data_IF_280429517667
#
_entry.id   IF_280429517667
#
_cell.length_a   1.000
_cell.length_b   1.000
_cell.length_c   1.000
_cell.angle_alpha   90.00
_cell.angle_beta   90.00
_cell.angle_gamma   90.00
#
_symmetry.space_group_name_H-M   'P 1'
#
loop_
_entity.id
_entity.type
_entity.pdbx_description
1 polymer ?
#
# COMPACT_ATOMS: atom_id res chain seq x y z
N UNK A 1 36.18 39.56 -11.72
CA UNK A 1 34.97 39.20 -10.66
C UNK A 1 34.19 38.08 -11.57
N UNK A 2 34.44 37.15 -12.14
CA UNK A 2 33.30 36.91 -12.94
C UNK A 2 31.60 36.48 -12.11
N UNK A 3 30.79 37.40 -13.24
CA UNK A 3 29.28 37.46 -12.72
C UNK A 3 28.49 36.56 -13.78
N UNK A 4 28.93 35.71 -14.52
CA UNK A 4 28.27 34.93 -15.58
C UNK A 4 28.06 33.47 -15.57
N UNK A 5 26.90 32.95 -14.26
CA UNK A 5 26.77 32.23 -13.82
C UNK A 5 25.11 31.97 -13.23
N UNK A 6 24.46 33.03 -14.17
CA UNK A 6 23.03 33.30 -13.87
C UNK A 6 22.24 32.93 -12.55
N UNK A 7 22.17 34.29 -11.66
CA UNK A 7 21.04 33.88 -10.68
C UNK A 7 21.33 32.90 -9.88
N UNK A 8 21.91 32.99 -8.73
CA UNK A 8 22.10 31.69 -7.54
C UNK A 8 20.05 31.51 -6.96
N UNK A 9 19.73 30.33 -7.00
CA UNK A 9 18.92 30.40 -6.08
C UNK A 9 18.85 30.84 -4.82
N UNK A 10 17.25 31.03 -3.84
CA UNK A 10 17.05 31.44 -3.02
C UNK A 10 18.03 30.48 -1.98
N UNK A 11 18.64 30.78 -1.08
CA UNK A 11 19.38 30.02 0.12
C UNK A 11 17.88 28.92 0.64
N UNK A 12 16.87 29.03 0.67
CA UNK A 12 15.87 28.80 1.31
C UNK A 12 15.60 27.57 0.13
N UNK A 13 15.68 27.82 -0.90
CA UNK A 13 15.51 26.55 -1.99
C UNK A 13 16.55 25.48 -1.95
N UNK A 14 17.57 25.24 -1.28
CA UNK A 14 18.65 24.32 -0.61
C UNK A 14 18.45 23.55 0.47
N UNK A 15 17.36 24.07 1.00
CA UNK A 15 16.58 23.10 2.03
C UNK A 15 15.46 22.28 1.42
N UNK A 16 15.31 22.06 0.13
CA UNK A 16 14.77 20.81 -0.51
C UNK A 16 15.93 19.97 -1.00
N UNK A 17 16.83 20.25 -0.79
CA UNK A 17 18.31 19.16 -0.92
C UNK A 17 18.83 18.85 0.77
N UNK A 18 17.87 19.46 1.92
CA UNK A 18 18.49 18.89 2.87
C UNK A 18 17.81 17.88 4.30
N UNK A 19 16.41 17.98 3.34
CA UNK A 19 15.36 17.38 3.96
C UNK A 19 14.51 16.73 2.80
N UNK A 20 15.01 15.20 2.55
CA UNK A 20 13.92 14.49 1.14
C UNK A 20 12.84 14.29 1.66
N UNK A 21 12.27 14.52 2.24
CA UNK A 21 10.81 15.01 2.39
C UNK A 21 9.96 16.27 1.61
N UNK A 22 10.92 17.61 1.01
CA UNK A 22 10.79 18.51 0.48
C UNK A 22 11.38 18.39 -1.27
N UNK A 23 10.34 19.22 -1.83
CA UNK A 23 10.23 19.36 -3.33
C UNK A 23 9.90 18.32 -3.84
N UNK A 24 10.10 18.17 -5.68
CA UNK A 24 10.15 16.77 -6.48
C UNK A 24 11.26 16.88 -6.95
N UNK A 25 11.14 15.51 -7.67
CA UNK A 25 12.56 14.76 -8.15
C UNK A 25 13.26 16.05 -9.25
N UNK A 26 12.50 16.45 -10.38
CA UNK A 26 13.10 17.55 -11.27
C UNK A 26 14.05 18.76 -10.14
N UNK A 27 13.25 19.42 -9.69
CA UNK A 27 13.94 20.82 -8.49
C UNK A 27 14.94 20.40 -7.61
N UNK A 28 14.46 18.66 -7.41
CA UNK A 28 16.80 18.31 -6.88
C UNK A 28 17.76 17.69 -7.78
N UNK A 29 17.33 17.46 -8.94
CA UNK A 29 17.74 17.44 -10.07
C UNK A 29 18.35 18.76 -10.50
N UNK A 30 17.54 19.90 -10.70
CA UNK A 30 17.97 20.91 -10.99
C UNK A 30 19.10 21.39 -9.98
N UNK A 31 18.11 21.70 -8.86
CA UNK A 31 19.49 22.31 -8.04
C UNK A 31 20.74 21.59 -7.70
N UNK A 32 20.78 20.06 -7.43
CA UNK A 32 22.11 19.47 -8.04
C UNK A 32 23.15 19.92 -8.69
N UNK A 33 22.83 19.94 -10.34
CA UNK A 33 23.19 21.02 -11.49
C UNK A 33 23.78 21.58 -11.22
N UNK A 34 22.86 22.69 -10.21
CA UNK A 34 23.67 23.80 -10.11
C UNK A 34 24.75 24.27 -9.10
N UNK A 35 24.60 23.27 -8.24
CA UNK A 35 25.68 22.73 -7.19
C UNK A 35 27.15 22.81 -7.95
N UNK A 36 26.90 21.78 -9.22
CA UNK A 36 27.81 21.01 -9.57
C UNK A 36 28.88 22.54 -10.06
N UNK A 37 28.22 23.54 -10.73
CA UNK A 37 28.69 24.74 -11.34
C UNK A 37 28.93 25.72 -10.43
N UNK A 38 28.48 25.78 -9.06
CA UNK A 38 28.21 27.14 -8.43
C UNK A 38 28.80 26.87 -7.00
N UNK A 39 30.17 26.85 -6.67
CA UNK A 39 30.98 26.62 -5.16
C UNK A 39 30.74 27.53 -4.21
N UNK A 40 29.37 28.46 -4.32
CA UNK A 40 29.19 29.50 -3.26
C UNK A 40 27.88 28.91 -2.88
N UNK A 41 26.75 27.88 -3.31
CA UNK A 41 25.62 27.43 -3.27
C UNK A 41 26.08 25.83 -2.54
N UNK A 42 27.50 25.42 -3.05
CA UNK A 42 27.41 23.98 -2.31
C UNK A 42 28.13 24.26 -1.46
N UNK A 43 29.05 25.62 -0.97
CA UNK A 43 29.99 25.67 0.41
C UNK A 43 28.43 26.24 1.48
N UNK A 44 27.30 26.67 0.93
CA UNK A 44 25.91 27.49 1.97
C UNK A 44 25.49 25.72 2.02
N UNK A 45 25.38 24.83 1.17
CA UNK A 45 24.54 23.83 1.77
C UNK A 45 25.62 23.14 2.06
N UNK A 46 26.80 22.84 2.48
CA UNK A 46 27.63 22.26 3.38
C UNK A 46 27.43 22.69 4.84
N UNK A 47 27.90 24.12 4.77
CA UNK A 47 27.15 25.01 6.65
C UNK A 47 26.04 24.60 6.79
N UNK A 48 25.05 24.38 5.87
CA UNK A 48 23.49 24.00 6.77
C UNK A 48 23.92 21.85 7.26
N UNK A 49 24.38 21.36 6.05
CA UNK A 49 24.38 20.24 6.77
C UNK A 49 25.78 20.16 7.58
N UNK A 50 26.01 20.71 8.39
CA UNK A 50 27.08 20.77 9.73
C UNK A 50 26.18 21.32 10.78
N UNK A 51 25.34 22.72 10.58
CA UNK A 51 24.45 22.59 11.38
C UNK A 51 23.53 21.41 12.00
N UNK A 52 22.87 20.66 10.82
CA UNK A 52 22.15 19.84 11.03
C UNK A 52 22.54 18.25 12.02
N UNK A 53 23.63 18.75 11.58
CA UNK A 53 24.56 17.10 12.46
C UNK A 53 24.84 18.07 13.30
N UNK A 54 24.92 18.78 13.85
CA UNK A 54 25.51 19.57 15.29
C UNK A 54 24.12 19.38 15.92
N UNK A 55 23.17 20.26 15.37
CA UNK A 55 21.67 19.90 16.23
C UNK A 55 21.38 18.61 16.42
N UNK A 56 21.51 18.16 15.09
CA UNK A 56 21.37 15.91 15.55
C UNK A 56 22.26 15.48 16.45
N UNK A 57 23.17 15.83 16.79
CA UNK A 57 24.18 15.21 18.21
C UNK A 57 24.32 15.99 19.41
N UNK A 58 22.82 16.83 19.34
CA UNK A 58 22.34 17.43 20.72
C UNK A 58 21.72 16.63 21.73
N UNK A 59 22.40 15.98 22.46
CA UNK A 59 21.25 15.22 23.84
C UNK A 59 20.74 16.20 24.42
N UNK A 60 19.43 16.32 24.87
CA UNK A 60 18.61 16.56 25.50
C UNK A 60 19.09 16.64 27.01
N UNK A 61 19.69 17.29 27.77
CA UNK A 61 19.90 16.82 29.53
C UNK A 61 19.06 16.38 29.86
N UNK A 62 19.24 15.71 30.88
CA UNK A 62 18.54 14.75 31.64
C UNK A 62 17.36 15.51 32.51
N UNK A 63 16.23 15.91 32.32
CA UNK A 63 15.36 16.23 33.30
C UNK A 63 14.87 15.65 34.00
N UNK A 64 14.10 15.40 34.76
CA UNK A 64 13.48 14.99 35.91
C UNK A 64 12.02 15.12 35.62
N UNK A 65 11.68 14.55 34.54
CA UNK A 65 10.24 14.10 33.91
C UNK A 65 9.93 13.07 34.92
N UNK A 66 8.71 13.51 35.64
CA UNK A 66 8.16 12.68 36.41
C UNK A 66 6.93 11.17 35.22
N UNK A 67 7.70 11.40 34.43
CA UNK A 67 7.01 10.64 33.33
C UNK A 67 8.25 10.07 32.13
N UNK A 68 8.13 8.99 31.72
CA UNK A 68 8.95 8.22 30.95
C UNK A 68 8.45 8.43 29.27
N UNK A 69 9.69 8.80 28.69
CA UNK A 69 9.21 8.50 26.67
C UNK A 69 9.50 7.50 26.56
N UNK A 70 8.72 6.34 26.04
CA UNK A 70 8.29 4.96 25.83
C UNK A 70 7.93 5.62 24.18
N UNK A 71 8.63 4.77 23.18
CA UNK A 71 8.49 4.39 21.84
C UNK A 71 7.46 3.22 21.81
N UNK A 72 6.51 3.73 21.09
CA UNK A 72 5.40 2.60 21.13
C UNK A 72 5.57 2.40 20.19
N UNK A 73 6.44 1.20 19.63
CA UNK A 73 6.11 0.61 18.77
C UNK A 73 4.67 -0.47 18.35
N UNK A 74 4.46 -0.29 17.61
CA UNK A 74 2.98 -1.02 17.31
C UNK A 74 3.37 -2.95 17.20
N UNK A 75 2.43 -3.61 18.31
CA UNK A 75 3.08 -4.36 18.30
C UNK A 75 1.83 -5.30 17.42
N UNK A 76 2.75 -5.84 16.24
CA UNK A 76 2.25 -6.88 14.92
C UNK A 76 1.21 -7.99 15.66
N UNK A 77 -0.20 -7.38 15.60
CA UNK A 77 -0.96 -8.39 15.97
C UNK A 77 -1.14 -9.84 15.35
N UNK A 78 -1.11 -10.84 15.73
CA UNK A 78 -1.49 -12.03 15.27
C UNK A 78 -2.50 -12.72 15.69
N UNK A 79 -3.74 -12.42 15.90
CA UNK A 79 -4.92 -12.94 16.06
C UNK A 79 -5.90 -12.97 15.32
N UNK A 80 -5.94 -11.82 14.36
CA UNK A 80 -6.83 -12.07 13.33
C UNK A 80 -7.19 -13.24 12.56
N UNK A 81 -5.90 -14.06 12.08
CA UNK A 81 -5.62 -15.23 11.12
C UNK A 81 -6.51 -16.58 11.36
N UNK A 82 -6.37 -16.65 12.76
CA UNK A 82 -6.92 -17.76 13.61
C UNK A 82 -8.49 -17.98 13.54
N UNK A 83 -9.46 -16.71 13.20
CA UNK A 83 -10.55 -16.65 13.22
C UNK A 83 -11.59 -17.08 11.88
N UNK A 84 -10.57 -16.85 10.32
CA UNK A 84 -11.38 -17.07 9.12
C UNK A 84 -10.93 -18.65 9.06
N UNK A 85 -10.28 -19.62 9.59
CA UNK A 85 -10.44 -20.65 9.49
C UNK A 85 -11.36 -21.45 9.51
N UNK A 86 -12.62 -21.54 10.11
CA UNK A 86 -13.54 -21.88 10.94
C UNK A 86 -14.71 -22.25 9.53
N UNK A 87 -15.19 -20.57 9.24
CA UNK A 87 -16.45 -20.89 8.19
C UNK A 87 -15.99 -21.72 7.04
N UNK A 88 -14.92 -21.98 6.36
CA UNK A 88 -15.00 -22.85 5.08
C UNK A 88 -15.56 -23.79 5.55
N UNK A 89 -15.37 -24.59 6.86
CA UNK A 89 -15.48 -26.03 6.86
C UNK A 89 -17.41 -26.49 6.91
N UNK A 90 -18.24 -25.05 7.01
CA UNK A 90 -19.24 -25.33 7.64
C UNK A 90 -19.99 -24.75 6.17
N UNK A 91 -19.37 -24.08 5.20
CA UNK A 91 -20.13 -23.72 4.24
C UNK A 91 -19.83 -24.84 2.72
N UNK A 92 -18.88 -25.33 2.99
CA UNK A 92 -18.55 -26.58 2.34
C UNK A 92 -19.55 -28.14 2.89
N UNK A 93 -20.19 -28.41 3.99
CA UNK A 93 -20.86 -29.36 4.54
C UNK A 93 -22.75 -28.64 3.96
N UNK A 94 -22.53 -27.42 3.95
CA UNK A 94 -24.11 -26.93 3.34
C UNK A 94 -24.06 -27.20 1.95
N UNK A 95 -23.02 -26.79 1.48
CA UNK A 95 -23.10 -27.02 -0.65
C UNK A 95 -23.51 -28.57 -0.67
N UNK A 96 -22.72 -29.25 -0.18
CA UNK A 96 -23.21 -30.79 0.01
C UNK A 96 -23.88 -31.72 0.02
N UNK A 97 -24.83 -30.93 1.21
CA UNK A 97 -26.21 -31.17 1.71
C UNK A 97 -27.08 -31.06 0.59
N UNK A 98 -26.91 -29.31 0.21
CA UNK A 98 -28.08 -28.89 -0.96
C UNK A 98 -28.36 -30.21 -1.91
N UNK A 99 -26.85 -30.19 -2.59
CA UNK A 99 -25.74 -30.95 -3.82
C UNK A 99 -26.80 -32.23 -3.98
N UNK A 100 -27.24 -33.13 -2.72
CA UNK A 100 -27.58 -34.27 -2.63
C UNK A 100 -29.34 -34.27 -2.58
N UNK A 101 -29.86 -33.14 -1.80
CA UNK A 101 -30.69 -33.16 -2.01
C UNK A 101 -31.54 -32.54 -3.75
N UNK A 102 -30.21 -32.02 -3.98
CA UNK A 102 -31.22 -32.07 -5.47
C UNK A 102 -30.62 -32.41 -6.25
N UNK A 103 -29.85 -34.00 -6.16
CA UNK A 103 -30.27 -35.21 -7.07
C UNK A 103 -28.82 -34.76 -8.36
N UNK A 104 -27.90 -33.94 -7.92
CA UNK A 104 -27.09 -33.56 -8.78
C UNK A 104 -26.01 -34.74 -8.88
N UNK A 105 -26.33 -35.48 -10.65
CA UNK A 105 -25.66 -36.57 -11.38
C UNK A 105 -24.53 -35.59 -11.84
N UNK A 106 -23.60 -35.88 -11.53
CA UNK A 106 -22.16 -35.73 -12.42
C UNK A 106 -21.62 -36.79 -12.95
N UNK A 107 -21.62 -37.08 -14.45
CA UNK A 107 -20.94 -38.13 -14.76
C UNK A 107 -19.76 -37.55 -15.82
N UNK A 108 -18.81 -38.10 -15.66
CA UNK A 108 -17.75 -37.47 -16.95
C UNK A 108 -17.63 -38.75 -17.88
N UNK A 109 -17.94 -38.85 -18.80
CA UNK A 109 -17.56 -39.95 -19.92
C UNK A 109 -16.32 -39.34 -20.89
N UNK A 110 -15.70 -40.23 -21.60
CA UNK A 110 -14.82 -40.09 -22.65
C UNK A 110 -15.61 -38.85 -23.74
N UNK A 111 -16.28 -38.77 -23.75
CA UNK A 111 -17.36 -38.24 -24.65
C UNK A 111 -17.90 -36.22 -24.35
N UNK A 112 -17.52 -36.44 -23.12
CA UNK A 112 -17.54 -35.06 -22.14
C UNK A 112 -17.87 -35.06 -20.44
N UNK A 113 -18.42 -33.74 -20.08
CA UNK A 113 -18.71 -33.83 -19.03
C UNK A 113 -20.39 -33.83 -19.21
N UNK A 114 -21.47 -34.24 -18.43
CA UNK A 114 -23.02 -34.44 -18.69
C UNK A 114 -23.45 -33.87 -17.30
N UNK A 115 -23.82 -32.73 -17.25
CA UNK A 115 -24.88 -32.78 -15.77
C UNK A 115 -25.91 -32.43 -15.49
N UNK A 116 -26.52 -33.66 -14.63
CA UNK A 116 -27.99 -33.38 -14.73
C UNK A 116 -28.49 -32.87 -13.60
N UNK A 117 -29.61 -32.09 -13.65
CA UNK A 117 -30.07 -31.82 -12.45
C UNK A 117 -31.63 -31.93 -12.48
N UNK A 118 -32.29 -32.50 -11.29
CA UNK A 118 -33.75 -33.12 -10.90
C UNK A 118 -34.58 -31.60 -10.60
N UNK A 119 -35.12 -31.04 -11.55
CA UNK A 119 -36.04 -30.33 -11.28
C UNK A 119 -37.25 -30.29 -12.68
N UNK A 120 -38.08 -31.62 -12.66
CA UNK A 120 -39.22 -31.28 -13.30
C UNK A 120 -40.30 -30.79 -13.29
N UNK A 121 -40.12 -29.34 -12.99
CA UNK A 121 -41.13 -28.62 -13.17
C UNK A 121 -42.05 -28.68 -14.85
N UNK A 122 -43.12 -28.63 -14.30
CA UNK A 122 -43.84 -28.73 -15.51
C UNK A 122 -44.30 -27.42 -16.43
N UNK A 123 -43.34 -27.37 -17.29
CA UNK A 123 -43.74 -26.78 -18.98
C UNK A 123 -45.57 -26.97 -19.46
N UNK A 124 -46.42 -26.85 -18.53
CA UNK A 124 -47.17 -26.48 -18.49
C UNK A 124 -48.05 -24.76 -19.46
N UNK A 125 -48.08 -25.10 -21.16
CA UNK A 125 -48.73 -23.85 -21.47
C UNK A 125 -49.47 -24.84 -22.60
N UNK A 126 -51.14 -24.42 -22.43
CA UNK A 126 -51.73 -24.96 -23.00
C UNK A 126 -52.35 -24.20 -24.25
N UNK A 127 -52.35 -24.82 -25.46
CA UNK A 127 -53.60 -24.07 -26.43
C UNK A 127 -54.36 -24.89 -26.74
N UNK A 128 -55.10 -24.67 -26.67
CA UNK A 128 -57.24 -24.86 -27.29
C UNK A 128 -57.15 -25.30 -28.44
N UNK A 129 -58.07 -26.23 -28.81
CA UNK A 129 -58.34 -26.71 -29.83
C UNK A 129 -58.97 -25.86 -30.87
N UNK A 130 -59.25 -25.71 -32.40
CA UNK A 130 -60.20 -25.29 -32.81
C UNK A 130 -61.17 -25.80 -33.34
N UNK A 131 -62.30 -25.27 -33.27
CA UNK A 131 -63.88 -25.92 -34.26
C UNK A 131 -63.73 -26.49 -35.53
#
# INVERSE_FOLDING_TARGET
MIDDVTRCPDPDALVVLLYDDEGDASERAALQAHLEGCGGCAGTLTSFRAVKATLGAWLPPPLPLGFAVVRNQPMPWPRRVLWTGGLSAAAALVLAAAASLAQLQITWDATGLTLRTGMAGQATMASAAPA
#
